data_IF_495083894551
#
_entry.id   IF_495083894551
#
_cell.length_a   1.000
_cell.length_b   1.000
_cell.length_c   1.000
_cell.angle_alpha   90.00
_cell.angle_beta   90.00
_cell.angle_gamma   90.00
#
_symmetry.space_group_name_H-M   'P 1'
#
loop_
_entity.id
_entity.type
_entity.pdbx_description
1 polymer ?
#
# COMPACT_ATOMS: atom_id res chain seq x y z
N UNK A 1 6.41 24.10 1.31
CA UNK A 1 6.43 22.63 1.47
C UNK A 1 5.32 22.16 1.66
N UNK A 2 4.81 21.11 0.84
CA UNK A 2 3.37 20.66 0.83
C UNK A 2 2.95 20.55 2.63
N UNK A 3 1.46 19.78 2.27
CA UNK A 3 0.67 19.92 3.62
C UNK A 3 1.27 18.52 3.85
N UNK A 4 0.90 17.66 3.03
CA UNK A 4 0.83 16.39 3.27
C UNK A 4 2.56 16.21 4.13
N UNK A 5 3.65 16.48 3.46
CA UNK A 5 5.09 16.68 4.79
C UNK A 5 4.74 17.50 6.02
N UNK A 6 3.95 18.47 5.97
CA UNK A 6 4.03 18.91 7.37
C UNK A 6 3.36 18.07 8.49
N UNK A 7 2.41 17.60 7.76
CA UNK A 7 1.61 16.16 8.11
C UNK A 7 2.35 15.14 8.94
N UNK A 8 3.68 14.59 7.77
CA UNK A 8 3.78 13.50 8.13
C UNK A 8 5.59 13.91 9.20
N UNK A 9 5.71 14.61 9.17
CA UNK A 9 6.85 15.71 10.14
C UNK A 9 5.59 15.62 11.53
N UNK A 10 4.89 16.16 11.66
CA UNK A 10 4.13 15.89 12.71
C UNK A 10 3.45 14.74 13.34
N UNK A 11 3.34 13.35 12.34
CA UNK A 11 3.41 12.57 12.75
C UNK A 11 4.39 11.46 13.04
N UNK A 12 5.42 11.70 12.43
CA UNK A 12 6.87 11.31 12.82
C UNK A 12 7.27 11.75 13.95
N UNK A 13 7.03 13.01 14.42
CA UNK A 13 7.24 13.58 15.98
C UNK A 13 6.46 13.36 16.86
N UNK A 14 4.99 13.29 16.78
CA UNK A 14 4.03 12.82 17.57
C UNK A 14 4.39 11.19 18.18
N UNK A 15 5.21 10.23 16.91
CA UNK A 15 5.47 9.27 17.48
C UNK A 15 6.66 8.33 18.08
N UNK A 16 7.63 10.29 18.35
CA UNK A 16 8.92 9.88 18.53
C UNK A 16 9.51 9.26 17.71
N UNK A 17 9.64 9.45 16.44
CA UNK A 17 10.79 9.26 15.43
C UNK A 17 11.09 10.20 14.84
N UNK A 18 12.98 10.19 15.06
CA UNK A 18 13.87 11.52 14.44
C UNK A 18 13.96 11.62 13.27
N UNK A 19 13.50 10.55 12.50
CA UNK A 19 14.20 10.58 11.07
C UNK A 19 12.64 10.43 10.20
N UNK A 20 12.48 11.33 8.73
CA UNK A 20 11.35 11.22 8.32
C UNK A 20 12.18 10.97 7.05
N UNK A 21 11.88 9.75 5.52
CA UNK A 21 12.52 10.05 4.66
C UNK A 21 11.19 9.84 3.78
N UNK A 22 11.54 11.00 2.68
CA UNK A 22 10.28 11.08 1.58
C UNK A 22 10.90 11.36 0.34
N UNK A 23 10.58 10.52 -0.59
CA UNK A 23 11.33 10.41 -2.02
C UNK A 23 11.83 11.51 -2.38
N UNK A 24 10.40 12.78 -2.92
CA UNK A 24 11.18 13.86 -3.02
C UNK A 24 11.89 15.10 -2.50
N UNK A 25 12.20 14.58 -1.74
CA UNK A 25 13.12 15.34 -0.75
C UNK A 25 14.55 14.69 -0.17
N UNK A 26 14.73 13.35 -0.55
CA UNK A 26 15.35 12.54 -0.36
C UNK A 26 16.33 11.95 -1.44
N UNK A 27 15.77 12.15 -2.75
CA UNK A 27 16.44 11.94 -3.98
C UNK A 27 16.19 13.33 -4.40
N UNK A 28 18.07 13.05 -5.36
CA UNK A 28 18.07 14.60 -6.16
C UNK A 28 17.15 14.10 -7.28
N UNK A 29 16.13 15.01 -7.49
CA UNK A 29 15.01 14.91 -8.60
C UNK A 29 15.40 15.62 -9.88
N UNK A 30 16.30 16.43 -10.16
CA UNK A 30 17.04 17.10 -11.14
C UNK A 30 18.35 15.57 -11.47
N UNK A 31 18.78 14.78 -10.87
CA UNK A 31 20.17 14.43 -11.44
C UNK A 31 19.60 12.84 -11.71
N UNK A 32 19.64 12.51 -12.92
CA UNK A 32 19.29 11.00 -13.72
C UNK A 32 20.35 9.74 -12.81
N UNK A 33 21.39 10.13 -12.49
CA UNK A 33 22.24 9.04 -12.04
C UNK A 33 21.92 9.01 -10.26
N UNK A 34 21.52 10.09 -9.92
CA UNK A 34 20.89 9.99 -8.53
C UNK A 34 19.64 8.80 -8.63
N UNK A 35 18.99 9.10 -9.59
CA UNK A 35 17.46 8.15 -9.11
C UNK A 35 17.33 7.35 -9.81
N UNK A 36 18.30 7.07 -10.98
CA UNK A 36 18.92 5.66 -11.34
C UNK A 36 19.46 4.98 -10.09
N UNK A 37 20.20 5.15 -9.19
CA UNK A 37 20.40 4.91 -7.84
C UNK A 37 19.57 4.69 -6.85
N UNK A 38 18.95 5.45 -6.31
CA UNK A 38 18.29 5.57 -5.47
C UNK A 38 16.55 4.85 -5.38
N UNK A 39 16.40 4.83 -7.03
CA UNK A 39 15.45 4.31 -7.55
C UNK A 39 15.28 2.56 -7.09
N UNK A 40 16.86 2.04 -7.43
CA UNK A 40 16.68 0.56 -6.56
C UNK A 40 16.76 0.57 -5.23
N UNK A 41 16.85 1.24 -4.23
CA UNK A 41 17.00 1.15 -3.02
C UNK A 41 15.62 1.75 -2.32
N UNK A 42 14.73 2.09 -3.32
CA UNK A 42 13.31 2.65 -2.67
C UNK A 42 12.66 1.07 -1.87
N UNK A 43 12.73 -0.27 -2.71
CA UNK A 43 12.33 -1.12 -1.83
C UNK A 43 12.61 -1.27 -0.40
N UNK A 44 13.67 -0.94 -0.38
CA UNK A 44 14.72 -1.60 0.81
C UNK A 44 14.21 -0.38 1.88
N UNK A 45 13.93 1.23 1.17
CA UNK A 45 13.70 2.07 2.24
C UNK A 45 12.29 1.36 2.91
N UNK A 46 11.33 1.15 2.15
CA UNK A 46 9.74 0.64 2.58
C UNK A 46 9.82 -0.55 3.47
N UNK A 47 10.85 -1.62 3.11
CA UNK A 47 11.20 -2.84 3.62
C UNK A 47 11.74 -2.27 5.10
N UNK A 48 12.45 -1.41 5.00
CA UNK A 48 13.52 -1.12 6.17
C UNK A 48 13.19 -0.81 7.26
N UNK A 49 11.49 0.18 6.73
CA UNK A 49 11.35 1.60 7.58
C UNK A 49 11.05 1.31 8.59
N UNK A 50 10.95 1.46 10.19
CA UNK A 50 10.12 1.15 11.20
C UNK A 50 8.69 1.44 11.32
N UNK A 51 8.44 2.63 10.15
CA UNK A 51 6.78 2.74 10.00
C UNK A 51 7.09 3.73 8.68
N UNK A 52 6.02 3.40 7.73
CA UNK A 52 5.63 3.71 6.54
C UNK A 52 4.18 4.40 6.95
N UNK A 53 3.85 6.46 6.61
CA UNK A 53 3.14 6.55 6.84
C UNK A 53 2.29 6.76 5.46
N UNK A 54 1.02 6.31 5.25
CA UNK A 54 0.58 6.67 4.11
C UNK A 54 -1.13 7.33 4.56
N UNK A 55 -0.55 8.94 3.41
CA UNK A 55 -1.66 9.53 3.16
C UNK A 55 -2.58 9.13 2.52
N UNK A 56 -3.26 8.28 2.44
CA UNK A 56 -4.39 7.34 1.62
C UNK A 56 -5.48 8.11 1.12
N UNK A 57 -6.20 9.55 2.28
CA UNK A 57 -7.31 10.27 2.00
C UNK A 57 -6.43 11.22 0.42
N UNK A 58 -5.31 11.35 0.29
CA UNK A 58 -5.03 12.91 -0.10
C UNK A 58 -4.80 12.50 -1.24
N UNK A 59 -5.63 13.05 -2.41
CA UNK A 59 -5.25 13.06 -3.60
C UNK A 59 -4.21 14.07 -4.35
N UNK A 60 -3.47 14.75 -3.60
CA UNK A 60 -2.28 15.81 -4.00
C UNK A 60 -1.51 16.03 -2.48
N UNK A 61 -0.38 16.67 -2.96
CA UNK A 61 0.59 16.84 -1.68
C UNK A 61 0.29 18.04 -1.06
N UNK A 62 -0.50 18.91 -1.33
CA UNK A 62 -0.81 20.03 -0.98
C UNK A 62 -2.40 20.20 0.29
N UNK A 63 -2.95 19.06 -0.21
CA UNK A 63 -3.97 18.75 0.61
C UNK A 63 -4.17 18.66 2.00
N UNK A 64 -2.68 17.94 2.77
CA UNK A 64 -2.26 17.32 4.02
C UNK A 64 -3.70 16.16 3.95
N UNK A 65 -2.65 15.17 5.13
CA UNK A 65 -4.09 14.18 5.35
C UNK A 65 -4.47 14.40 7.29
N UNK A 66 -3.77 15.38 7.71
CA UNK A 66 -4.76 15.60 8.96
C UNK A 66 -5.78 16.49 8.89
N UNK A 67 -7.17 16.19 8.72
CA UNK A 67 -7.97 16.47 8.92
C UNK A 67 -8.46 17.71 7.42
N UNK A 68 -10.19 17.29 6.85
CA UNK A 68 -11.01 18.54 7.55
C UNK A 68 -12.26 16.89 7.82
N UNK A 69 -12.44 17.21 8.98
CA UNK A 69 -13.85 16.26 9.36
C UNK A 69 -13.83 14.72 9.17
N UNK A 70 -13.39 13.99 9.66
CA UNK A 70 -14.04 12.54 10.08
C UNK A 70 -15.26 12.31 10.48
N UNK A 71 -16.39 11.85 9.70
CA UNK A 71 -17.54 11.84 10.41
C UNK A 71 -17.84 11.02 11.50
N UNK A 72 -17.09 10.22 11.74
CA UNK A 72 -16.70 8.90 12.61
C UNK A 72 -16.19 8.79 13.83
N UNK A 73 -15.66 10.06 14.84
CA UNK A 73 -15.60 11.21 15.90
C UNK A 73 -16.64 11.61 16.38
N UNK A 74 -17.73 11.09 15.71
CA UNK A 74 -19.30 11.66 16.77
C UNK A 74 -19.18 10.91 18.16
N UNK A 75 -18.13 11.51 19.32
CA UNK A 75 -17.98 11.34 20.20
C UNK A 75 -19.71 11.85 20.75
N UNK A 76 -20.18 10.79 21.52
CA UNK A 76 -21.25 11.66 22.29
C UNK A 76 -21.63 10.94 23.54
N UNK A 77 -22.62 11.46 23.92
CA UNK A 77 -23.03 11.40 25.79
C UNK A 77 -24.25 11.09 26.37
N UNK A 78 -24.75 9.78 26.33
CA UNK A 78 -25.76 9.03 26.96
C UNK A 78 -26.04 9.10 27.96
N UNK A 79 -26.97 10.08 28.71
CA UNK A 79 -27.42 9.92 30.32
C UNK A 79 -28.35 8.80 30.30
N UNK A 80 -27.78 8.08 31.29
CA UNK A 80 -29.04 7.04 31.98
C UNK A 80 -29.60 7.23 33.26
N UNK A 81 -30.71 7.49 33.69
CA UNK A 81 -31.07 7.19 35.25
C UNK A 81 -30.74 5.26 35.49
N UNK A 82 -29.81 5.10 35.93
CA UNK A 82 -30.20 3.78 36.88
C UNK A 82 -30.50 3.78 38.02
N UNK A 83 -31.48 2.52 38.24
CA UNK A 83 -32.26 2.21 39.44
C UNK A 83 -31.63 2.57 40.65
N UNK A 84 -30.34 2.14 41.07
CA UNK A 84 -29.65 2.02 41.67
C UNK A 84 -28.51 2.67 41.99
N UNK A 85 -28.26 3.77 41.17
CA UNK A 85 -27.27 5.10 40.96
C UNK A 85 -28.14 6.31 41.72
N UNK A 86 -26.77 6.92 42.82
CA UNK A 86 -27.44 8.39 43.31
C UNK A 86 -26.92 9.37 41.59
N UNK A 87 -28.40 9.54 40.74
CA UNK A 87 -27.89 10.68 39.85
C UNK A 87 -28.01 9.81 38.25
N UNK A 88 -28.18 10.30 37.57
CA UNK A 88 -27.57 10.33 36.35
C UNK A 88 -26.06 9.44 36.27
N UNK A 89 -26.02 8.28 35.66
CA UNK A 89 -24.95 8.09 34.77
C UNK A 89 -24.66 8.63 33.51
N UNK A 90 -23.61 9.25 32.70
CA UNK A 90 -23.12 9.22 31.75
C UNK A 90 -22.18 8.27 31.20
N UNK A 91 -22.55 7.73 29.76
CA UNK A 91 -22.00 6.83 29.33
C UNK A 91 -21.62 7.98 28.19
N UNK A 92 -20.23 7.71 27.45
CA UNK A 92 -19.36 7.96 26.32
C UNK A 92 -19.58 6.83 25.64
N UNK A 93 -19.63 7.40 24.62
CA UNK A 93 -19.97 6.12 23.60
C UNK A 93 -19.50 6.68 21.60
N UNK A 94 -18.82 5.87 21.11
CA UNK A 94 -18.86 6.36 20.23
C UNK A 94 -18.94 5.29 18.83
N UNK A 95 -19.65 6.19 18.15
CA UNK A 95 -20.49 5.16 16.77
C UNK A 95 -18.92 4.89 15.65
N UNK A 96 -18.59 3.45 15.94
CA UNK A 96 -17.89 3.11 15.19
C UNK A 96 -17.69 3.50 13.86
N UNK A 97 -16.59 4.00 13.09
CA UNK A 97 -16.59 4.80 11.53
C UNK A 97 -16.73 3.36 10.83
N UNK A 98 -17.87 3.82 10.10
CA UNK A 98 -18.82 2.77 8.81
C UNK A 98 -17.04 2.04 8.44
N UNK A 99 -17.18 1.26 8.77
CA UNK A 99 -15.36 0.18 8.11
C UNK A 99 -15.52 0.58 6.45
N UNK A 100 -15.40 1.08 5.43
CA UNK A 100 -15.22 0.60 4.36
C UNK A 100 -13.79 0.66 3.59
N UNK A 101 -13.69 -0.93 3.15
CA UNK A 101 -12.58 -0.54 2.55
C UNK A 101 -12.64 -0.32 1.08
N UNK A 102 -13.16 0.63 0.97
CA UNK A 102 -12.81 1.49 0.23
C UNK A 102 -11.08 2.34 -0.58
N UNK A 103 -10.73 1.84 -1.70
CA UNK A 103 -9.38 2.43 -2.22
C UNK A 103 -9.46 3.71 -2.19
N UNK A 104 -8.57 4.32 -1.56
CA UNK A 104 -8.01 5.58 -1.71
C UNK A 104 -7.24 6.31 -2.58
N UNK A 105 -7.45 7.74 -3.02
CA UNK A 105 -7.08 8.16 -4.13
C UNK A 105 -4.85 7.79 -4.43
N UNK A 106 -4.42 7.15 -2.86
CA UNK A 106 -3.34 6.86 -2.95
C UNK A 106 -3.08 5.42 -3.51
N UNK A 107 -4.30 4.61 -3.18
CA UNK A 107 -3.70 3.07 -3.79
C UNK A 107 -3.49 3.09 -5.55
N UNK A 108 -4.61 3.94 -5.73
CA UNK A 108 -4.62 4.28 -7.62
C UNK A 108 -3.22 4.08 -8.01
N UNK A 109 -1.93 4.56 -7.40
CA UNK A 109 -0.80 4.70 -7.57
C UNK A 109 -0.08 3.52 -7.77
N UNK A 110 0.80 3.45 -9.04
CA UNK A 110 1.54 2.20 -9.45
C UNK A 110 3.07 1.99 -8.25
N UNK A 111 3.46 3.30 -7.88
CA UNK A 111 4.64 2.88 -6.84
C UNK A 111 4.07 2.86 -5.77
N UNK A 112 3.01 3.26 -5.18
CA UNK A 112 2.66 2.75 -4.16
C UNK A 112 2.02 1.08 -3.67
N UNK A 113 2.23 0.64 -5.02
CA UNK A 113 1.42 -0.99 -4.19
C UNK A 113 2.70 -1.56 -3.92
N UNK A 114 4.41 -1.17 -4.20
CA UNK A 114 5.46 -1.88 -3.66
C UNK A 114 5.59 -1.10 -2.51
N UNK A 115 5.49 -0.04 -2.03
CA UNK A 115 5.84 0.64 -0.83
C UNK A 115 4.55 -0.10 0.16
N UNK A 116 3.61 -0.35 -0.28
CA UNK A 116 2.52 -1.17 0.68
C UNK A 116 2.73 -2.59 0.73
N UNK A 117 2.84 -3.34 -0.07
CA UNK A 117 3.52 -4.73 -0.19
C UNK A 117 4.91 -5.34 0.94
N UNK A 118 6.04 -3.67 0.61
CA UNK A 118 6.98 -4.09 1.60
C UNK A 118 7.10 -3.78 3.01
N UNK A 119 6.08 -2.55 3.49
CA UNK A 119 5.74 -2.41 4.53
C UNK A 119 5.61 -2.89 5.66
N UNK A 120 6.40 -3.30 6.91
CA UNK A 120 6.48 -4.55 8.16
C UNK A 120 5.52 -3.62 8.81
N UNK A 121 5.39 -2.08 8.95
CA UNK A 121 3.97 -1.78 9.47
C UNK A 121 4.02 -0.39 8.81
N UNK A 122 3.05 -0.38 8.74
CA UNK A 122 2.06 0.98 7.84
C UNK A 122 1.18 1.57 8.58
N UNK A 123 1.08 2.54 8.38
CA UNK A 123 -0.16 4.15 9.24
C UNK A 123 -1.19 4.41 8.11
N UNK A 124 -2.31 3.85 7.76
CA UNK A 124 -2.97 4.77 6.99
C UNK A 124 -3.59 5.74 6.94
N UNK A 125 -3.67 6.92 6.55
CA UNK A 125 -4.65 7.98 7.23
C UNK A 125 -5.52 8.19 5.61
N UNK A 126 -6.67 7.08 5.83
CA UNK A 126 -8.15 7.04 4.95
C UNK A 126 -8.82 8.45 5.58
N UNK A 127 -10.31 8.58 4.51
CA UNK A 127 -11.09 9.19 4.31
C UNK A 127 -11.86 9.12 5.73
N UNK A 128 -12.09 8.32 6.25
CA UNK A 128 -12.91 7.99 7.40
C UNK A 128 -12.39 7.17 8.41
N UNK A 129 -10.97 6.44 8.46
CA UNK A 129 -10.30 6.15 9.70
C UNK A 129 -9.06 6.07 9.30
N UNK A 130 -8.08 5.49 10.43
CA UNK A 130 -6.82 5.29 10.33
C UNK A 130 -7.20 3.93 10.26
N UNK A 131 -6.28 2.78 9.71
CA UNK A 131 -5.96 1.49 9.76
C UNK A 131 -4.27 1.51 9.98
N UNK A 132 -4.11 0.82 10.88
CA UNK A 132 -2.96 0.56 11.23
C UNK A 132 -2.85 -1.34 10.88
N UNK A 133 -1.64 -1.46 10.33
CA UNK A 133 -1.19 -3.01 10.00
C UNK A 133 0.30 -3.03 10.77
N UNK A 134 0.80 -4.48 10.84
CA UNK A 134 1.76 -5.10 10.89
C UNK A 134 1.83 -6.48 10.72
N UNK A 135 3.06 -7.26 10.19
CA UNK A 135 2.80 -8.55 10.40
C UNK A 135 2.16 -9.57 11.19
N UNK A 136 1.94 -8.76 12.69
CA UNK A 136 1.19 -9.72 13.23
C UNK A 136 -0.36 -9.48 13.64
N UNK A 137 -0.48 -8.47 13.37
CA UNK A 137 -2.26 -8.11 13.16
C UNK A 137 -2.41 -6.54 12.66
N UNK A 138 -3.40 -6.29 12.46
CA UNK A 138 -4.18 -4.91 11.90
C UNK A 138 -5.11 -4.43 13.19
N UNK A 139 -4.91 -3.24 13.07
CA UNK A 139 -6.34 -2.29 13.75
C UNK A 139 -6.84 -1.81 13.08
N UNK A 140 -8.18 -1.05 13.20
CA UNK A 140 -8.73 0.06 12.64
C UNK A 140 -9.72 0.58 13.32
N UNK A 141 -9.36 2.28 13.33
CA UNK A 141 -10.21 2.92 14.28
C UNK A 141 -12.06 2.32 14.89
N UNK A 142 -12.31 1.81 13.66
CA UNK A 142 -13.99 1.61 13.64
C UNK A 142 -13.93 0.26 14.87
N UNK A 143 -13.24 -0.82 15.50
CA UNK A 143 -13.14 -1.52 15.85
C UNK A 143 -14.15 -2.88 15.60
N UNK A 144 -14.40 -2.88 14.41
CA UNK A 144 -15.62 -3.83 13.21
C UNK A 144 -15.52 -4.83 13.65
N UNK A 145 -16.09 -6.02 13.93
CA UNK A 145 -15.81 -7.78 13.83
C UNK A 145 -15.69 -7.64 12.59
N UNK A 146 -16.24 -7.03 11.25
CA UNK A 146 -16.02 -7.25 9.90
C UNK A 146 -14.52 -7.17 9.59
N UNK A 147 -13.69 -6.90 10.17
CA UNK A 147 -12.53 -6.87 9.93
C UNK A 147 -11.53 -7.73 9.81
N UNK A 148 -12.08 -9.16 10.37
CA UNK A 148 -11.66 -10.59 10.21
C UNK A 148 -11.53 -10.80 8.53
N UNK A 149 -12.12 -10.63 7.95
CA UNK A 149 -12.06 -11.00 6.48
C UNK A 149 -11.20 -9.75 5.63
N UNK A 150 -11.19 -8.71 5.55
CA UNK A 150 -10.40 -7.26 5.98
C UNK A 150 -8.87 -8.26 6.33
N UNK A 151 -8.56 -8.13 7.25
CA UNK A 151 -7.39 -8.97 7.49
C UNK A 151 -6.86 -9.91 6.93
N UNK A 152 -7.72 -11.13 5.82
CA UNK A 152 -7.52 -12.09 5.35
C UNK A 152 -6.62 -11.22 3.90
N UNK A 153 -8.09 -10.21 3.52
CA UNK A 153 -7.55 -10.23 2.12
C UNK A 153 -6.40 -8.84 1.94
N UNK A 154 -6.27 -8.41 3.12
CA UNK A 154 -4.86 -7.30 3.42
C UNK A 154 -3.43 -7.93 3.71
N UNK A 155 -3.67 -9.35 4.62
CA UNK A 155 -2.24 -9.81 5.33
C UNK A 155 -1.73 -10.86 3.75
N UNK A 156 -2.92 -11.13 3.23
CA UNK A 156 -2.44 -12.08 1.99
C UNK A 156 -2.13 -11.22 0.89
N UNK A 157 -1.70 -9.80 0.96
CA UNK A 157 -0.88 -9.11 -0.24
C UNK A 157 0.54 -8.68 0.97
N UNK A 158 0.56 -9.18 2.29
CA UNK A 158 2.13 -8.87 2.63
C UNK A 158 3.04 -10.12 1.82
N UNK A 159 4.74 -9.87 1.64
CA UNK A 159 4.80 -10.47 1.50
C UNK A 159 5.42 -11.82 1.89
N UNK A 160 5.67 -11.74 3.23
CA UNK A 160 5.95 -12.75 4.47
C UNK A 160 5.07 -12.85 4.42
N UNK A 161 3.70 -12.68 4.36
CA UNK A 161 2.50 -13.82 4.24
C UNK A 161 2.29 -14.90 3.49
N UNK A 162 2.61 -13.96 2.18
CA UNK A 162 2.56 -15.17 0.33
C UNK A 162 3.48 -15.98 1.00
N UNK A 163 4.56 -15.77 1.38
CA UNK A 163 6.16 -16.88 1.50
C UNK A 163 5.87 -17.73 2.71
N UNK A 164 5.34 -17.18 3.58
CA UNK A 164 5.07 -18.48 4.80
C UNK A 164 3.96 -19.21 4.62
N UNK A 165 2.82 -19.31 4.08
CA UNK A 165 2.09 -19.85 3.37
C UNK A 165 1.40 -20.32 2.13
N UNK A 166 2.47 -20.05 1.19
CA UNK A 166 2.22 -20.88 -0.28
C UNK A 166 3.70 -21.21 -0.56
N UNK A 167 3.40 -22.71 -1.23
CA UNK A 167 4.66 -23.40 -1.99
C UNK A 167 5.01 -22.51 -3.26
N UNK A 168 6.03 -22.85 -3.48
CA UNK A 168 6.63 -22.23 -4.81
C UNK A 168 5.83 -21.88 -5.94
N UNK A 169 5.45 -23.53 -6.20
CA UNK A 169 4.15 -23.05 -7.72
C UNK A 169 3.23 -22.16 -7.29
N UNK A 170 2.79 -22.13 -5.93
CA UNK A 170 1.36 -21.26 -5.58
C UNK A 170 1.80 -20.07 -5.85
N UNK A 171 3.18 -19.50 -5.36
CA UNK A 171 3.75 -18.38 -5.76
C UNK A 171 3.47 -17.84 -7.19
N UNK A 172 3.81 -18.83 -7.88
CA UNK A 172 3.69 -18.46 -9.17
C UNK A 172 2.04 -17.95 -9.60
N UNK A 173 0.95 -18.57 -9.27
CA UNK A 173 -0.16 -18.23 -9.47
C UNK A 173 -0.49 -17.10 -8.75
N UNK A 174 -0.04 -16.90 -7.17
CA UNK A 174 -0.65 -15.37 -6.78
C UNK A 174 0.38 -14.88 -7.38
N UNK A 175 1.41 -14.86 -7.84
CA UNK A 175 2.39 -13.88 -8.74
C UNK A 175 1.89 -13.04 -9.79
N UNK A 176 0.87 -14.18 -10.35
CA UNK A 176 -0.26 -13.65 -11.87
C UNK A 176 -1.22 -12.84 -11.06
N UNK A 177 -1.89 -13.72 -10.56
CA UNK A 177 -3.22 -13.11 -9.68
C UNK A 177 -3.86 -12.20 -9.06
N UNK A 178 -2.43 -12.22 -8.54
CA UNK A 178 -2.09 -11.35 -6.83
C UNK A 178 -1.32 -9.91 -7.16
N UNK A 179 0.07 -10.06 -7.58
CA UNK A 179 0.56 -9.07 -7.64
C UNK A 179 0.53 -8.32 -9.27
N UNK A 180 0.85 -8.93 -10.24
CA UNK A 180 0.78 -8.30 -11.75
C UNK A 180 -1.10 -7.80 -11.67
N UNK A 181 -1.70 -8.90 -11.39
CA UNK A 181 -2.81 -8.29 -11.99
C UNK A 181 -3.73 -7.24 -11.04
N UNK A 182 -3.35 -6.99 -9.68
CA UNK A 182 -3.26 -5.88 -9.16
C UNK A 182 -2.47 -4.54 -9.47
N UNK A 183 -1.23 -4.76 -9.44
CA UNK A 183 -0.50 -3.79 -10.09
C UNK A 183 -0.42 -3.32 -11.17
N UNK A 184 -1.25 -3.68 -12.37
CA UNK A 184 -1.31 -3.68 -13.25
C UNK A 184 -3.05 -2.85 -13.74
N UNK A 185 -3.48 -2.81 -12.53
CA UNK A 185 -5.10 -1.57 -12.98
C UNK A 185 -4.60 0.05 -11.52
N UNK A 186 -3.15 -0.07 -11.97
CA UNK A 186 -2.90 1.01 -11.22
C UNK A 186 -2.46 2.01 -12.17
N UNK A 187 -2.28 3.70 -12.07
CA UNK A 187 -2.15 4.75 -12.56
C UNK A 187 -0.17 5.09 -12.49
N UNK A 188 0.19 4.90 -13.27
CA UNK A 188 2.06 5.60 -13.93
C UNK A 188 1.74 7.04 -14.30
N UNK A 189 2.79 7.62 -13.73
CA UNK A 189 2.70 9.21 -14.67
C UNK A 189 3.33 9.06 -15.79
N UNK A 190 4.13 7.82 -15.48
CA UNK A 190 5.52 7.11 -16.56
C UNK A 190 5.38 5.89 -16.88
N UNK A 191 5.16 5.91 -17.89
CA UNK A 191 5.02 4.28 -18.36
C UNK A 191 6.54 3.37 -18.50
N UNK A 192 7.22 4.33 -18.36
CA UNK A 192 8.86 3.54 -18.59
C UNK A 192 9.26 2.99 -17.25
N UNK A 193 8.36 3.70 -15.77
CA UNK A 193 8.59 3.12 -14.67
C UNK A 193 8.00 1.76 -13.92
N UNK A 194 7.10 1.15 -14.81
CA UNK A 194 6.48 0.04 -14.85
C UNK A 194 6.80 -1.19 -13.98
N UNK A 195 8.56 -1.61 -14.74
CA UNK A 195 9.28 -2.53 -13.99
C UNK A 195 10.10 -1.88 -12.87
N UNK A 196 9.90 -0.21 -12.91
CA UNK A 196 11.54 -0.48 -11.60
C UNK A 196 9.98 -0.26 -10.69
N UNK A 197 9.21 0.51 -10.62
CA UNK A 197 7.96 0.31 -9.57
C UNK A 197 7.34 -0.94 -9.04
N UNK A 198 7.77 -1.77 -9.33
CA UNK A 198 7.55 -3.54 -8.96
C UNK A 198 8.85 -4.20 -8.38
N UNK A 199 9.90 -3.75 -9.09
CA UNK A 199 11.13 -3.99 -8.63
C UNK A 199 12.01 -4.85 -7.63
N UNK A 200 11.35 -4.48 -6.42
CA UNK A 200 11.81 -4.49 -5.18
C UNK A 200 10.92 -6.13 -4.50
N UNK A 201 9.44 -6.28 -5.38
CA UNK A 201 8.76 -7.11 -5.15
C UNK A 201 9.13 -8.37 -5.74
N UNK A 202 9.47 -8.06 -7.27
CA UNK A 202 10.01 -9.02 -7.94
C UNK A 202 11.56 -9.61 -7.71
N UNK A 203 11.99 -8.93 -6.93
CA UNK A 203 13.74 -9.27 -6.39
C UNK A 203 13.36 -10.19 -5.65
N UNK A 204 12.49 -9.93 -4.13
CA UNK A 204 12.02 -10.56 -3.26
C UNK A 204 11.07 -12.26 -3.77
N UNK A 205 10.16 -12.31 -4.59
CA UNK A 205 9.65 -12.97 -5.26
C UNK A 205 11.40 -14.37 -6.15
N UNK A 206 11.79 -13.73 -6.85
CA UNK A 206 13.20 -14.22 -7.20
C UNK A 206 13.72 -15.06 -6.76
N UNK A 207 14.51 -14.42 -5.39
CA UNK A 207 14.73 -15.49 -4.49
C UNK A 207 13.85 -16.44 -3.73
N UNK A 208 12.38 -16.31 -3.69
CA UNK A 208 12.07 -17.52 -2.54
C UNK A 208 11.66 -18.37 -4.27
N UNK A 209 11.76 -17.97 -5.65
CA UNK A 209 11.03 -18.44 -6.54
C UNK A 209 12.60 -19.48 -7.13
N UNK A 210 13.52 -18.79 -7.24
CA UNK A 210 14.67 -19.27 -7.50
C UNK A 210 14.76 -19.25 -9.40
N UNK A 211 13.81 -18.76 -9.83
CA UNK A 211 13.92 -18.60 -11.52
C UNK A 211 14.23 -17.10 -11.47
N UNK A 212 14.96 -16.61 -12.74
CA UNK A 212 14.90 -15.51 -13.42
C UNK A 212 13.89 -14.93 -13.61
N UNK A 213 13.86 -13.25 -13.07
CA UNK A 213 12.92 -12.32 -13.40
C UNK A 213 13.46 -11.65 -14.58
N UNK A 214 12.26 -11.69 -15.89
CA UNK A 214 12.52 -11.48 -17.33
C UNK A 214 11.81 -10.14 -17.59
N UNK A 215 11.04 -9.64 -18.32
CA UNK A 215 10.25 -8.77 -18.26
C UNK A 215 9.13 -9.12 -17.43
N UNK A 216 8.88 -8.53 -16.61
CA UNK A 216 7.02 -9.54 -15.70
C UNK A 216 6.97 -10.33 -15.90
N UNK A 217 8.09 -11.30 -16.26
CA UNK A 217 7.34 -12.75 -16.29
C UNK A 217 8.42 -13.79 -15.79
N UNK A 218 8.39 -15.00 -15.38
CA UNK A 218 9.78 -16.02 -14.66
C UNK A 218 10.04 -17.17 -16.18
N UNK A 219 11.56 -16.75 -16.13
CA UNK A 219 11.90 -17.65 -16.78
C UNK A 219 11.36 -19.38 -16.75
N UNK A 220 11.27 -19.92 -15.18
CA UNK A 220 10.94 -21.48 -15.33
C UNK A 220 9.32 -21.86 -15.44
N UNK A 221 8.47 -20.38 -15.64
CA UNK A 221 7.64 -20.74 -15.78
C UNK A 221 6.41 -19.80 -17.17
N UNK A 222 7.71 -19.50 -17.87
CA UNK A 222 7.68 -18.96 -18.91
C UNK A 222 6.44 -18.88 -19.45
N UNK A 223 6.33 -20.71 -20.05
CA UNK A 223 5.07 -21.30 -20.34
C UNK A 223 3.51 -20.81 -20.16
N UNK A 224 3.68 -20.37 -18.82
CA UNK A 224 1.93 -20.46 -18.20
C UNK A 224 2.04 -18.81 -17.99
N UNK A 225 3.30 -17.97 -18.01
CA UNK A 225 3.23 -16.61 -17.68
C UNK A 225 3.43 -15.87 -19.32
N UNK A 226 3.01 -16.81 -20.41
CA UNK A 226 2.59 -16.17 -21.66
C UNK A 226 1.43 -16.25 -21.72
N UNK A 227 0.41 -16.82 -21.59
CA UNK A 227 -1.15 -17.06 -21.20
C UNK A 227 -1.42 -15.83 -20.51
N UNK A 228 -0.71 -14.71 -20.19
CA UNK A 228 -1.64 -13.51 -19.79
C UNK A 228 -2.65 -13.09 -20.16
N UNK A 229 -3.47 -12.78 -19.91
CA UNK A 229 -4.58 -11.95 -19.92
C UNK A 229 -4.74 -10.41 -19.75
N UNK A 230 -6.05 -9.53 -20.94
CA UNK A 230 -6.25 -8.38 -19.88
C UNK A 230 -7.21 -8.29 -20.09
N UNK A 231 -7.99 -7.76 -19.03
CA UNK A 231 -9.31 -7.88 -18.89
C UNK A 231 -10.23 -6.46 -19.67
N UNK A 232 -9.13 -5.64 -20.01
CA UNK A 232 -9.25 -4.93 -21.47
C UNK A 232 -8.39 -4.80 -22.64
N UNK A 233 -8.71 -3.88 -23.97
CA UNK A 233 -7.54 -4.05 -24.46
C UNK A 233 -6.61 -2.75 -24.48
N UNK A 234 -5.48 -2.83 -23.95
CA UNK A 234 -4.34 -2.13 -23.79
C UNK A 234 -3.68 -1.41 -25.16
N UNK A 235 -3.43 -0.32 -24.88
CA UNK A 235 -2.82 0.14 -26.03
C UNK A 235 -1.65 0.16 -25.45
N UNK A 236 -0.98 -0.67 -26.88
CA UNK A 236 1.13 -0.90 -27.23
C UNK A 236 1.85 0.63 -26.61
N UNK A 237 2.58 0.11 -25.29
CA UNK A 237 3.47 1.16 -24.98
C UNK A 237 4.50 1.63 -25.93
N UNK A 238 4.82 2.84 -25.89
CA UNK A 238 5.89 3.27 -27.23
C UNK A 238 7.21 2.86 -26.85
N UNK A 239 7.76 2.48 -25.54
CA UNK A 239 9.39 1.79 -25.61
C UNK A 239 9.36 0.70 -25.97
N UNK A 240 10.91 0.35 -25.89
CA UNK A 240 11.36 -0.89 -26.35
C UNK A 240 11.36 -2.25 -25.29
N UNK A 241 10.50 -2.50 -25.28
CA UNK A 241 10.08 -3.97 -24.64
C UNK A 241 9.77 -4.91 -25.48
N UNK A 242 10.03 -6.26 -24.86
CA UNK A 242 9.09 -7.71 -25.94
C UNK A 242 7.85 -7.69 -26.32
N UNK A 243 7.29 -7.60 -26.87
CA UNK A 243 5.92 -7.87 -27.06
C UNK A 243 5.01 -8.64 -26.78
N UNK A 244 5.46 -10.10 -26.50
CA UNK A 244 4.95 -11.25 -25.61
C UNK A 244 5.16 -10.92 -24.02
N UNK A 245 5.28 -9.50 -23.34
CA UNK A 245 5.27 -9.30 -22.22
C UNK A 245 3.91 -8.43 -21.87
N UNK A 246 3.61 -8.83 -20.91
CA UNK A 246 2.28 -7.40 -20.44
C UNK A 246 2.85 -6.38 -20.17
N UNK A 247 4.05 -6.29 -19.96
CA UNK A 247 4.63 -4.51 -19.74
C UNK A 247 4.80 -4.07 -20.84
N UNK A 248 4.82 -5.24 -22.36
CA UNK A 248 4.58 -3.93 -23.81
C UNK A 248 3.22 -2.91 -23.73
N UNK A 249 2.06 -3.25 -23.35
CA UNK A 249 0.80 -3.14 -22.84
C UNK A 249 0.55 -1.81 -21.82
N UNK A 250 -0.89 -1.21 -22.04
CA UNK A 250 -1.11 -0.29 -21.11
C UNK A 250 -1.78 -1.50 -19.69
N UNK A 251 -1.73 -0.78 -18.69
CA UNK A 251 -2.12 -1.59 -17.37
C UNK A 251 -1.74 -0.69 -16.59
#
# INVERSE_FOLDING_TARGET
MPRNFRDAIYVSKALGYKYLWIDSLCIIQDDKQDWDQESKLMGDVYNKADLVIAATCASAAQEGFLAKHRPSYRESTVSVALQDADGPTTFHYRLAAPHRNQEGPLDTRAWVFQERLLARRYLSFRSLELTWYCQAAMHCECDSAEVADDHRKFRERSLEFLFSHNSQQELHVRWRQDIVAFYTQRNLTRSSDKLIALSAVASAFQVRLGSKYLVGLWERELIFDLLWTASSPGRREPYEVPTWSWVAYEG
#
